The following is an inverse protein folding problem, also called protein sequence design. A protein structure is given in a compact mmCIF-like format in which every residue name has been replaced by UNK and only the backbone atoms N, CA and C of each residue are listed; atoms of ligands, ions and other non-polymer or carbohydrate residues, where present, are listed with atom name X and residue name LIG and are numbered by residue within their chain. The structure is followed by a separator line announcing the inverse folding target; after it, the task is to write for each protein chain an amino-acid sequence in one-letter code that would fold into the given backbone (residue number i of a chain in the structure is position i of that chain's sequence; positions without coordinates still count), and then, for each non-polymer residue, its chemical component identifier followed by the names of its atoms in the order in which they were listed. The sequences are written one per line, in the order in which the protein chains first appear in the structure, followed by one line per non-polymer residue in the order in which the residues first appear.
data_IF_234898986179
#
_entry.id   IF_234898986179
#
_cell.length_a   1.000
_cell.length_b   1.000
_cell.length_c   1.000
_cell.angle_alpha   90.00
_cell.angle_beta   90.00
_cell.angle_gamma   90.00
#
_symmetry.space_group_name_H-M   'P 1'
#
loop_
_entity.id
_entity.type
_entity.pdbx_description
1 polymer ?
#
# COMPACT_ATOMS: atom_id res chain seq x y z
N UNK A 1 20.70 14.33 24.28
CA UNK A 1 19.81 13.87 23.12
C UNK A 1 18.28 13.62 23.43
N UNK A 2 17.87 14.56 23.01
CA UNK A 2 16.66 14.89 23.55
C UNK A 2 15.41 14.13 22.23
N UNK A 3 14.85 13.16 22.27
CA UNK A 3 14.03 13.08 20.76
C UNK A 3 12.24 13.61 21.06
N UNK A 4 11.94 14.20 19.90
CA UNK A 4 10.49 15.57 20.32
C UNK A 4 9.84 14.82 18.94
N UNK A 5 8.59 14.44 19.32
CA UNK A 5 7.12 14.04 18.54
C UNK A 5 6.66 15.38 18.30
N UNK A 6 6.44 15.80 17.23
CA UNK A 6 5.26 16.45 16.42
C UNK A 6 4.84 16.51 15.31
N UNK A 7 4.11 17.07 15.05
CA UNK A 7 3.28 16.88 13.45
C UNK A 7 4.29 17.29 12.25
N UNK A 8 4.33 16.77 11.38
CA UNK A 8 4.97 16.65 10.30
C UNK A 8 4.08 17.88 9.40
N UNK A 9 5.47 18.39 8.75
CA UNK A 9 5.12 20.09 7.77
C UNK A 9 6.28 19.44 6.31
N UNK A 10 5.29 19.91 5.78
CA UNK A 10 5.68 19.92 3.90
C UNK A 10 6.91 19.44 3.78
N UNK A 11 7.74 20.84 4.37
CA UNK A 11 9.58 20.26 4.60
C UNK A 11 10.03 19.00 4.65
N UNK A 12 9.30 18.02 5.96
CA UNK A 12 9.51 16.92 6.00
C UNK A 12 9.56 15.73 4.80
N UNK A 13 8.73 16.28 4.14
CA UNK A 13 8.40 15.39 3.36
C UNK A 13 10.12 14.08 2.67
N UNK A 14 10.83 14.75 1.84
CA UNK A 14 12.19 14.26 1.55
C UNK A 14 12.49 13.49 3.21
N UNK A 15 12.92 13.84 4.23
CA UNK A 15 13.09 13.07 5.32
C UNK A 15 11.81 12.19 5.61
N UNK A 16 10.91 11.77 5.58
CA UNK A 16 9.59 11.39 5.81
C UNK A 16 9.91 9.88 5.18
N UNK A 17 9.94 10.29 3.67
CA UNK A 17 10.51 9.18 2.77
C UNK A 17 11.27 8.85 2.90
N UNK A 18 12.64 9.29 3.05
CA UNK A 18 13.98 8.55 3.65
C UNK A 18 13.89 7.39 4.62
N UNK A 19 13.61 7.99 5.42
CA UNK A 19 13.23 6.73 7.08
C UNK A 19 12.40 5.78 6.80
N UNK A 20 11.56 5.83 5.90
CA UNK A 20 10.38 4.65 5.79
C UNK A 20 11.19 4.28 4.36
N UNK A 21 11.80 4.53 3.97
CA UNK A 21 12.32 3.69 2.35
C UNK A 21 13.83 2.92 3.36
N UNK A 22 14.05 3.15 4.46
CA UNK A 22 15.14 2.92 4.91
C UNK A 22 14.76 1.78 6.09
N UNK A 23 13.54 2.00 6.85
CA UNK A 23 12.80 1.05 7.52
C UNK A 23 12.22 -0.08 6.33
N UNK A 24 11.25 0.27 5.88
CA UNK A 24 10.84 -0.81 4.48
C UNK A 24 11.05 -0.68 3.41
N UNK A 25 12.25 -1.23 2.67
CA UNK A 25 12.92 -1.50 1.80
C UNK A 25 12.22 -1.66 0.27
N UNK A 26 10.57 -2.28 0.44
CA UNK A 26 9.70 -2.65 -0.65
C UNK A 26 9.16 -1.34 -1.04
N UNK A 27 9.30 0.11 -0.22
CA UNK A 27 8.24 1.12 -0.46
C UNK A 27 8.51 1.45 -1.57
N UNK A 28 7.35 1.76 -2.50
CA UNK A 28 7.50 2.66 -3.77
C UNK A 28 6.34 4.02 -3.57
N UNK A 29 6.94 5.13 -3.09
CA UNK A 29 6.41 6.59 -2.35
C UNK A 29 7.26 7.24 -2.61
N UNK A 30 6.86 8.69 -3.23
CA UNK A 30 7.62 9.82 -3.11
C UNK A 30 7.67 11.17 -2.64
N UNK A 31 8.00 11.59 -1.89
CA UNK A 31 7.48 13.14 -1.39
C UNK A 31 6.23 13.70 -1.75
N UNK A 32 6.09 13.93 -3.42
CA UNK A 32 4.50 14.38 -3.61
C UNK A 32 3.54 13.31 -3.49
N UNK A 33 3.35 12.44 -2.96
CA UNK A 33 2.44 11.43 -2.84
C UNK A 33 2.21 11.11 -1.43
N UNK A 34 3.39 11.58 -0.68
CA UNK A 34 3.09 11.92 1.05
C UNK A 34 2.28 13.23 1.20
N UNK A 35 2.48 14.13 0.67
CA UNK A 35 1.77 15.36 0.55
C UNK A 35 0.27 15.81 -0.23
N UNK A 36 0.01 14.89 -1.09
CA UNK A 36 -1.04 14.65 -1.42
C UNK A 36 -2.00 13.70 -1.14
N UNK A 37 -1.56 12.32 -0.13
CA UNK A 37 -1.85 11.38 0.73
C UNK A 37 -2.58 12.53 1.58
N UNK A 38 -1.60 13.48 2.10
CA UNK A 38 -2.42 14.52 3.52
C UNK A 38 -3.53 15.61 2.86
N UNK A 39 -3.25 16.23 1.98
CA UNK A 39 -3.90 17.32 1.50
C UNK A 39 -5.51 16.56 0.70
N UNK A 40 -5.65 15.31 0.52
CA UNK A 40 -6.53 14.82 -0.32
C UNK A 40 -7.25 13.77 0.81
N UNK A 41 -6.89 13.33 1.75
CA UNK A 41 -7.56 12.46 3.04
C UNK A 41 -8.77 13.28 3.29
N UNK A 42 -9.38 12.20 3.25
CA UNK A 42 -10.91 12.72 3.86
C UNK A 42 -11.18 12.99 5.31
N UNK A 43 -11.72 14.08 5.65
CA UNK A 43 -12.67 14.17 6.55
C UNK A 43 -12.17 13.11 8.45
N UNK A 44 -13.16 12.36 7.54
CA UNK A 44 -13.66 11.79 8.40
C UNK A 44 -12.11 10.45 9.03
N UNK A 45 -11.72 10.56 8.06
CA UNK A 45 -9.68 9.58 8.59
C UNK A 45 -9.20 10.41 9.30
N UNK A 46 -9.43 11.60 10.20
CA UNK A 46 -8.56 12.08 11.18
C UNK A 46 -6.99 11.92 10.59
N UNK A 47 -6.71 12.06 9.37
CA UNK A 47 -5.38 11.21 9.18
C UNK A 47 -4.62 12.55 9.44
N UNK A 48 -3.18 11.90 10.15
CA UNK A 48 -2.71 12.62 10.79
C UNK A 48 -1.11 12.40 11.02
N UNK A 49 0.13 12.74 10.13
CA UNK A 49 1.77 12.45 10.07
C UNK A 49 2.22 13.21 11.34
N UNK A 50 2.86 12.11 12.04
CA UNK A 50 3.95 12.24 13.25
C UNK A 50 5.09 12.09 12.62
N UNK A 51 6.32 13.24 12.54
CA UNK A 51 7.82 12.99 12.91
C UNK A 51 8.33 12.87 14.26
N UNK A 52 9.54 11.75 14.52
CA UNK A 52 10.00 12.11 15.96
C UNK A 52 11.49 12.66 15.18
N UNK A 53 12.01 13.46 15.97
CA UNK A 53 13.08 14.33 15.66
C UNK A 53 14.37 14.39 16.59
N UNK A 54 15.25 14.31 16.29
CA UNK A 54 16.75 14.37 17.37
C UNK A 54 17.74 15.17 16.68
N UNK A 55 18.01 16.28 17.66
CA UNK A 55 18.84 17.06 17.59
C UNK A 55 18.59 17.92 15.63
N UNK A 56 17.54 18.27 15.21
CA UNK A 56 17.24 18.82 14.12
C UNK A 56 16.96 17.97 12.73
N UNK A 57 16.96 16.46 13.17
CA UNK A 57 16.89 15.35 12.19
C UNK A 57 15.27 14.73 12.19
N UNK A 58 14.80 14.31 11.17
CA UNK A 58 14.22 13.61 11.66
C UNK A 58 14.20 12.07 11.53
N UNK A 59 14.19 11.23 12.49
CA UNK A 59 14.73 9.96 12.55
C UNK A 59 13.46 8.75 12.41
N UNK A 60 12.29 9.43 12.57
CA UNK A 60 11.23 8.57 13.03
C UNK A 60 9.72 8.83 12.40
N UNK A 61 8.78 7.86 11.98
CA UNK A 61 7.59 8.91 11.08
C UNK A 61 6.49 7.59 11.64
N UNK A 62 5.25 8.36 11.68
CA UNK A 62 4.00 7.51 12.43
C UNK A 62 2.83 8.26 10.81
N UNK A 63 2.31 7.33 10.60
CA UNK A 63 0.72 8.04 10.01
C UNK A 63 -0.36 7.03 11.17
N UNK A 64 -0.92 8.00 11.39
CA UNK A 64 -2.40 7.68 12.32
C UNK A 64 -3.43 8.22 11.52
N UNK A 65 -4.13 7.58 12.07
CA UNK A 65 -5.99 7.86 11.62
C UNK A 65 -6.97 7.36 11.43
N UNK A 66 -8.56 7.28 11.15
CA UNK A 66 -9.38 5.78 11.21
C UNK A 66 -9.09 5.19 9.84
N UNK A 67 -9.76 4.33 9.89
CA UNK A 67 -10.03 3.25 8.31
C UNK A 67 -11.71 4.07 8.45
N UNK A 68 -12.03 5.16 7.87
CA UNK A 68 -13.19 5.15 7.72
C UNK A 68 -13.72 4.60 6.45
N UNK A 69 -13.26 4.28 5.58
CA UNK A 69 -14.27 3.16 4.70
C UNK A 69 -13.96 1.51 5.40
N UNK A 70 -13.72 1.40 6.41
CA UNK A 70 -14.06 0.13 7.02
C UNK A 70 -15.74 0.14 7.46
N UNK A 71 -15.93 -1.48 7.26
CA UNK A 71 -17.20 -2.18 7.63
C UNK A 71 -17.66 -2.21 8.93
N UNK A 72 -16.37 -2.17 9.77
CA UNK A 72 -16.75 -1.89 10.90
C UNK A 72 -15.76 -0.44 11.42
N UNK A 73 -16.66 0.11 12.22
CA UNK A 73 -16.56 1.43 13.13
C UNK A 73 -15.62 1.26 14.08
N UNK A 74 -14.85 2.82 13.65
CA UNK A 74 -13.89 3.13 15.16
C UNK A 74 -12.47 2.33 15.04
N UNK A 75 -12.15 1.84 13.84
CA UNK A 75 -10.98 1.35 13.86
C UNK A 75 -10.06 2.29 13.18
N UNK A 76 -8.81 2.69 14.05
CA UNK A 76 -8.04 3.39 14.22
C UNK A 76 -6.73 2.61 13.45
N UNK A 77 -5.66 3.43 12.73
CA UNK A 77 -4.41 2.53 12.31
C UNK A 77 -3.17 4.01 13.19
N UNK A 78 -1.98 3.33 13.53
CA UNK A 78 -1.16 3.58 14.01
C UNK A 78 0.53 3.28 13.12
N UNK A 79 0.97 3.79 12.25
CA UNK A 79 1.97 2.96 11.76
C UNK A 79 3.05 3.40 12.04
N UNK A 80 4.25 3.22 13.24
CA UNK A 80 5.25 4.12 13.20
C UNK A 80 6.36 3.18 12.68
N UNK A 81 7.18 4.03 11.93
CA UNK A 81 8.76 3.50 11.54
C UNK A 81 10.14 4.36 12.22
N UNK A 82 10.92 3.47 12.45
CA UNK A 82 12.07 4.46 13.21
C UNK A 82 13.09 3.86 12.06
N UNK A 83 14.35 4.81 11.32
CA UNK A 83 15.29 4.50 11.05
C UNK A 83 16.36 3.21 11.85
N UNK A 84 16.35 2.23 10.88
CA UNK A 84 17.21 1.32 11.59
C UNK A 84 18.58 1.71 12.04
N UNK A 85 18.90 2.67 11.98
CA UNK A 85 20.25 2.99 12.32
C UNK A 85 20.25 4.22 14.07
N UNK A 86 18.71 4.46 14.03
CA UNK A 86 18.37 5.43 14.96
C UNK A 86 17.26 4.57 15.80
N UNK A 87 17.00 2.91 15.66
CA UNK A 87 16.04 2.69 16.74
C UNK A 87 16.90 2.56 18.25
N UNK A 88 16.43 2.23 19.08
CA UNK A 88 16.45 1.83 20.68
C UNK A 88 16.60 3.54 21.33
N UNK A 89 16.12 4.75 20.48
CA UNK A 89 16.27 5.99 21.20
C UNK A 89 15.36 6.60 22.28
N UNK A 90 14.21 5.56 21.98
CA UNK A 90 12.78 6.08 22.33
C UNK A 90 11.93 6.89 21.65
N UNK A 91 12.34 6.84 20.29
CA UNK A 91 11.52 7.73 19.11
C UNK A 91 10.07 6.89 18.84
N UNK A 92 10.34 5.31 18.92
CA UNK A 92 9.21 4.86 18.52
C UNK A 92 8.21 4.51 19.73
N UNK A 93 8.68 4.84 20.92
CA UNK A 93 7.58 4.63 21.75
C UNK A 93 6.84 6.14 22.36
N UNK A 94 7.26 7.15 21.94
CA UNK A 94 7.06 8.55 21.71
C UNK A 94 6.31 8.62 20.39
N UNK A 95 6.40 8.19 19.27
CA UNK A 95 5.36 8.28 18.31
C UNK A 95 3.95 7.19 18.19
N UNK A 96 4.45 6.02 18.88
CA UNK A 96 2.88 4.31 19.43
C UNK A 96 2.27 6.26 20.21
N UNK A 97 2.63 6.45 21.52
CA UNK A 97 1.90 7.50 22.51
C UNK A 97 0.97 8.35 21.71
N UNK A 98 1.95 9.78 21.08
CA UNK A 98 1.51 10.72 20.16
C UNK A 98 -0.42 9.94 19.64
N UNK A 99 0.66 9.01 18.53
CA UNK A 99 -0.49 8.58 17.46
C UNK A 99 -2.16 7.64 18.14
N UNK A 100 -1.68 7.16 19.51
CA UNK A 100 -2.83 6.56 20.48
C UNK A 100 -3.61 7.17 21.20
N UNK A 101 -2.56 8.74 21.68
CA UNK A 101 -3.14 9.73 22.22
C UNK A 101 -4.64 10.56 21.11
N UNK A 102 -4.06 10.83 20.01
CA UNK A 102 -4.76 11.57 19.09
C UNK A 102 -5.74 10.35 18.61
N UNK A 103 -5.69 9.25 18.79
CA UNK A 103 -6.52 8.15 18.00
C UNK A 103 -7.73 7.93 18.91
N UNK A 104 -7.49 7.94 20.70
CA UNK A 104 -8.45 8.06 21.50
C UNK A 104 -8.96 9.37 21.46
N UNK A 105 -8.60 10.04 21.42
CA UNK A 105 -9.08 12.00 20.97
C UNK A 105 -10.18 11.32 20.13
N UNK A 106 -10.02 11.26 19.06
CA UNK A 106 -11.36 10.86 17.60
C UNK A 106 -12.41 9.59 17.83
N UNK A 107 -12.14 9.39 19.35
CA UNK A 107 -13.15 7.53 19.21
C UNK A 107 -13.14 6.76 18.93
N UNK A 108 -11.87 6.32 18.11
CA UNK A 108 -11.08 4.94 17.87
C UNK A 108 -11.22 3.84 18.96
N UNK A 109 -11.75 2.79 18.98
CA UNK A 109 -11.93 1.37 20.07
C UNK A 109 -11.05 1.08 20.00
N UNK A 110 -10.14 0.70 18.77
CA UNK A 110 -9.08 -0.38 18.23
C UNK A 110 -7.93 0.35 17.70
N UNK A 111 -6.71 0.16 18.00
CA UNK A 111 -5.45 0.36 17.09
C UNK A 111 -4.98 -0.56 15.99
N UNK A 112 -4.92 -0.64 15.21
CA UNK A 112 -4.17 -1.58 14.25
C UNK A 112 -2.95 -1.17 13.73
N UNK A 113 -2.15 -1.87 13.65
CA UNK A 113 -0.55 -1.63 12.94
C UNK A 113 0.10 -2.58 12.23
N UNK A 114 1.45 -2.17 11.34
CA UNK A 114 2.12 -3.30 10.92
C UNK A 114 3.18 -3.21 11.69
N UNK A 115 3.78 -4.56 11.82
CA UNK A 115 4.83 -4.47 12.47
C UNK A 115 5.77 -5.36 12.00
N UNK A 116 7.04 -4.85 11.03
CA UNK A 116 8.25 -5.54 10.47
C UNK A 116 8.50 -6.85 10.99
N UNK A 117 8.65 -8.12 10.59
CA UNK A 117 8.99 -9.31 11.15
C UNK A 117 10.41 -9.35 10.84
N UNK A 118 11.32 -8.77 10.96
CA UNK A 118 12.54 -8.44 10.66
C UNK A 118 13.91 -9.13 11.75
N UNK A 119 13.04 -9.56 12.84
CA UNK A 119 13.70 -10.55 14.27
C UNK A 119 12.60 -10.11 15.46
N UNK A 120 12.99 -10.68 16.19
CA UNK A 120 12.13 -10.17 17.61
C UNK A 120 11.73 -9.30 18.52
N UNK A 121 13.09 -8.29 18.11
CA UNK A 121 12.81 -6.92 18.64
C UNK A 121 11.50 -6.42 18.51
N UNK A 122 11.18 -6.02 17.54
CA UNK A 122 9.98 -5.47 16.39
C UNK A 122 8.71 -6.27 17.22
N UNK A 123 8.60 -7.24 16.89
CA UNK A 123 7.12 -8.12 17.86
C UNK A 123 7.09 -7.78 19.13
N UNK A 124 8.54 -8.00 19.83
CA UNK A 124 8.42 -7.78 21.06
C UNK A 124 8.11 -6.24 22.00
N UNK A 125 8.70 -5.79 20.43
CA UNK A 125 8.27 -3.88 21.04
C UNK A 125 6.72 -3.70 21.11
N UNK A 126 5.70 -4.40 20.37
CA UNK A 126 4.57 -4.63 19.96
C UNK A 126 3.86 -4.90 20.95
N UNK A 127 4.34 -6.53 21.38
CA UNK A 127 3.77 -6.93 22.30
C UNK A 127 3.86 -6.29 24.00
N UNK A 128 4.64 -5.65 23.90
CA UNK A 128 5.10 -5.24 25.27
C UNK A 128 4.23 -3.99 25.49
N UNK A 129 2.81 -3.77 24.28
CA UNK A 129 2.22 -2.39 24.70
C UNK A 129 1.04 -2.70 24.50
N UNK A 130 0.59 -4.26 24.41
CA UNK A 130 -0.65 -5.25 24.51
C UNK A 130 -1.26 -5.24 23.21
N UNK A 131 -0.39 -4.86 22.33
CA UNK A 131 -0.74 -5.53 20.93
C UNK A 131 -0.39 -6.73 20.78
N UNK A 132 -1.86 -7.33 20.35
CA UNK A 132 -2.09 -8.80 19.89
C UNK A 132 -1.48 -9.13 18.34
N UNK A 133 -0.74 -10.26 17.70
CA UNK A 133 -0.29 -10.41 16.65
C UNK A 133 -1.49 -10.85 15.84
N UNK A 134 -2.17 -11.15 14.77
CA UNK A 134 -2.93 -11.10 13.81
C UNK A 134 -2.49 -12.18 12.98
N UNK A 135 -2.71 -11.35 11.48
CA UNK A 135 -2.35 -12.21 9.82
C UNK A 135 -0.92 -11.11 9.83
N UNK A 136 -0.31 -12.21 9.10
CA UNK A 136 0.61 -11.54 8.63
C UNK A 136 0.56 -11.17 6.91
N UNK A 137 1.14 -10.50 6.37
CA UNK A 137 1.15 -9.97 4.71
C UNK A 137 3.01 -10.17 4.40
N UNK A 138 2.81 -10.62 3.23
CA UNK A 138 4.03 -10.99 2.31
C UNK A 138 4.25 -9.42 1.53
N UNK A 139 5.81 -9.43 1.30
CA UNK A 139 5.62 -7.86 0.68
C UNK A 139 6.85 -8.47 -0.48
N UNK A 140 7.03 -9.12 -1.81
CA UNK A 140 7.46 -9.44 -2.31
C UNK A 140 8.26 -8.27 -3.86
N UNK A 141 9.30 -9.06 -4.07
CA UNK A 141 10.20 -8.17 -5.04
C UNK A 141 10.69 -9.17 -5.94
N UNK A 142 10.50 -8.66 -7.53
CA UNK A 142 11.01 -8.91 -8.68
C UNK A 142 12.00 -7.77 -9.36
N UNK A 143 13.38 -8.12 -10.05
CA UNK A 143 14.33 -7.60 -10.12
C UNK A 143 13.29 -7.34 -11.89
N UNK A 144 13.22 -6.44 -12.37
CA UNK A 144 12.81 -6.37 -13.55
C UNK A 144 13.91 -6.25 -14.68
N UNK A 145 15.22 -5.71 -14.68
CA UNK A 145 16.36 -5.19 -15.44
C UNK A 145 17.04 -6.60 -15.93
N UNK A 146 17.22 -7.60 -14.57
CA UNK A 146 17.69 -8.67 -14.76
C UNK A 146 16.67 -9.77 -15.04
N UNK A 147 15.54 -10.08 -14.74
CA UNK A 147 14.52 -11.12 -14.89
C UNK A 147 14.08 -11.25 -16.06
N UNK A 148 13.29 -12.62 -16.13
CA UNK A 148 13.00 -13.09 -17.35
C UNK A 148 11.95 -13.16 -16.87
N UNK A 149 10.67 -12.10 -17.53
CA UNK A 149 9.47 -11.99 -17.25
C UNK A 149 8.94 -13.30 -18.37
N UNK A 150 7.69 -13.71 -18.80
CA UNK A 150 7.08 -14.55 -18.93
C UNK A 150 6.62 -13.68 -19.96
N UNK A 151 6.50 -14.43 -21.63
CA UNK A 151 6.80 -13.91 -23.04
C UNK A 151 4.85 -13.39 -22.93
N UNK A 152 4.46 -12.04 -23.54
CA UNK A 152 3.14 -11.68 -23.73
C UNK A 152 2.51 -12.72 -24.77
N UNK A 153 1.52 -12.97 -24.35
CA UNK A 153 1.08 -14.57 -25.26
C UNK A 153 -0.04 -13.46 -26.14
N UNK A 154 -0.81 -14.20 -27.23
CA UNK A 154 -1.29 -14.08 -27.70
C UNK A 154 -3.07 -14.19 -27.39
N UNK A 155 -3.97 -12.46 -27.43
CA UNK A 155 -5.05 -12.30 -26.87
C UNK A 155 -6.01 -13.45 -27.09
N UNK A 156 -6.48 -14.08 -26.53
CA UNK A 156 -7.75 -14.59 -27.09
C UNK A 156 -9.14 -13.95 -27.78
N UNK A 157 -9.78 -14.64 -28.40
CA UNK A 157 -10.83 -13.81 -29.46
C UNK A 157 -12.32 -13.07 -28.08
N UNK A 158 -12.31 -11.97 -28.17
CA UNK A 158 -13.16 -11.01 -27.79
C UNK A 158 -12.67 -10.45 -26.61
N UNK A 159 -11.40 -10.82 -25.50
CA UNK A 159 -10.12 -10.39 -25.10
C UNK A 159 -9.67 -8.88 -25.17
N UNK A 160 -9.69 -8.20 -24.73
CA UNK A 160 -8.98 -6.82 -25.27
C UNK A 160 -7.66 -6.61 -23.99
N UNK A 161 -6.73 -5.54 -24.62
CA UNK A 161 -5.64 -5.21 -23.45
C UNK A 161 -5.46 -3.50 -23.80
N UNK A 162 -5.85 -2.56 -22.51
CA UNK A 162 -6.15 -1.70 -22.78
C UNK A 162 -5.00 -1.24 -21.76
N UNK A 163 -4.99 0.19 -21.18
CA UNK A 163 -4.20 1.24 -20.09
C UNK A 163 -5.24 1.84 -19.24
N UNK A 164 -5.26 2.11 -17.93
CA UNK A 164 -5.83 3.08 -17.39
C UNK A 164 -6.34 4.69 -18.35
N UNK A 165 -5.25 5.13 -19.10
CA UNK A 165 -5.17 5.77 -19.87
C UNK A 165 -6.16 5.87 -20.64
N UNK A 166 -6.46 5.05 -21.64
CA UNK A 166 -7.87 4.52 -22.64
C UNK A 166 -9.51 5.09 -21.52
N UNK A 167 -9.27 5.58 -20.20
CA UNK A 167 -10.62 5.74 -19.32
C UNK A 167 -10.34 7.17 -18.64
N UNK A 168 -9.50 7.76 -19.08
CA UNK A 168 -9.23 9.33 -18.87
C UNK A 168 -10.32 10.15 -18.66
N UNK A 169 -11.45 9.69 -20.03
CA UNK A 169 -12.38 10.45 -19.75
C UNK A 169 -13.69 10.23 -19.02
N UNK A 170 -13.39 8.83 -18.86
CA UNK A 170 -14.32 8.63 -18.15
C UNK A 170 -13.62 7.05 -17.33
N UNK A 171 -13.30 7.04 -15.75
CA UNK A 171 -12.40 6.54 -14.95
C UNK A 171 -13.65 5.85 -14.15
N UNK A 172 -15.04 6.10 -14.41
CA UNK A 172 -16.00 5.07 -13.72
C UNK A 172 -16.03 3.65 -13.76
N UNK A 173 -15.66 3.07 -14.80
CA UNK A 173 -15.47 1.47 -14.71
C UNK A 173 -14.51 1.12 -14.03
N UNK A 174 -13.51 1.86 -14.23
CA UNK A 174 -12.22 1.22 -13.26
C UNK A 174 -12.50 0.91 -11.80
N UNK A 175 -13.28 2.74 -11.23
CA UNK A 175 -13.66 2.48 -9.63
C UNK A 175 -14.39 1.23 -9.84
N UNK A 176 -15.40 0.94 -10.57
CA UNK A 176 -16.68 -0.17 -9.72
C UNK A 176 -15.66 -1.34 -9.88
N UNK A 177 -14.67 -1.64 -10.76
CA UNK A 177 -13.75 -2.81 -10.84
C UNK A 177 -12.85 -2.82 -9.65
N UNK A 178 -12.44 -1.77 -8.76
CA UNK A 178 -11.68 -1.68 -8.16
C UNK A 178 -12.39 -2.21 -6.83
N UNK A 179 -13.76 -1.62 -6.71
CA UNK A 179 -14.57 -1.29 -5.70
C UNK A 179 -15.08 -3.08 -5.36
N UNK A 180 -15.46 -3.42 -6.50
CA UNK A 180 -15.63 -5.14 -6.59
C UNK A 180 -14.54 -5.80 -6.29
N UNK A 181 -12.99 -5.69 -6.45
CA UNK A 181 -12.24 -6.19 -6.38
C UNK A 181 -11.20 -6.17 -5.01
N UNK A 182 -11.47 -5.24 -4.59
CA UNK A 182 -11.26 -4.80 -2.83
C UNK A 182 -12.18 -5.20 -1.97
N UNK A 183 -13.25 -5.41 -2.42
CA UNK A 183 -14.23 -5.95 -1.15
C UNK A 183 -13.82 -7.62 -1.38
N UNK A 184 -13.09 -8.56 -1.97
CA UNK A 184 -12.77 -9.59 -1.93
C UNK A 184 -11.84 -9.83 -1.38
N UNK A 185 -10.87 -8.61 -1.04
CA UNK A 185 -9.65 -8.73 -0.15
C UNK A 185 -9.40 -9.29 1.22
N UNK A 186 -8.84 -10.22 1.91
CA UNK A 186 -8.86 -10.73 2.93
C UNK A 186 -8.73 -9.78 3.50
N UNK A 187 -9.35 -9.24 4.56
CA UNK A 187 -9.04 -8.35 5.62
C UNK A 187 -9.84 -8.24 6.79
N UNK A 188 -9.29 -7.54 7.70
CA UNK A 188 -9.43 -7.54 9.48
C UNK A 188 -10.19 -6.09 9.57
N UNK A 189 -10.20 -5.27 8.76
CA UNK A 189 -10.83 -4.16 8.70
C UNK A 189 -10.92 -3.93 6.82
N UNK A 190 -11.98 -4.68 6.60
CA UNK A 190 -12.82 -4.80 5.13
C UNK A 190 -13.28 -3.38 4.92
N UNK A 191 -12.54 -3.19 3.57
CA UNK A 191 -12.36 -2.29 2.74
C UNK A 191 -13.90 -1.95 1.84
N UNK A 192 -14.64 -1.05 1.76
CA UNK A 192 -15.83 -0.60 0.91
C UNK A 192 -15.47 0.54 0.21
N UNK A 193 -15.23 0.98 -0.80
CA UNK A 193 -15.08 2.08 -1.54
C UNK A 193 -16.58 2.16 -2.34
N UNK A 194 -17.20 3.42 -1.70
CA UNK A 194 -18.82 4.16 -1.53
C UNK A 194 -18.70 5.46 -1.84
N UNK A 195 -17.16 6.20 -2.36
CA UNK A 195 -17.22 7.55 -2.59
C UNK A 195 -16.66 7.62 -3.71
N UNK A 196 -17.15 7.97 -5.00
CA UNK A 196 -16.29 8.09 -6.63
C UNK A 196 -15.60 9.27 -6.40
N UNK A 197 -15.79 10.37 -5.89
CA UNK A 197 -15.09 11.61 -5.30
C UNK A 197 -13.78 11.58 -4.93
N UNK A 198 -13.62 10.49 -3.49
CA UNK A 198 -12.91 10.13 -2.52
C UNK A 198 -12.05 9.23 -3.41
N UNK A 199 -12.53 7.94 -4.22
CA UNK A 199 -11.50 7.36 -5.44
C UNK A 199 -10.96 8.33 -5.92
N UNK A 200 -11.54 9.19 -6.67
CA UNK A 200 -10.84 9.86 -7.78
C UNK A 200 -9.69 11.01 -6.80
N UNK A 201 -9.74 11.56 -5.63
CA UNK A 201 -9.06 12.13 -5.30
C UNK A 201 -7.57 11.08 -4.87
N UNK A 202 -7.78 9.96 -4.12
CA UNK A 202 -6.63 8.84 -3.26
C UNK A 202 -6.49 7.98 -4.32
N UNK A 203 -6.90 7.81 -5.24
CA UNK A 203 -6.34 6.85 -6.22
C UNK A 203 -6.16 7.07 -7.42
N UNK A 204 -7.20 7.85 -8.26
CA UNK A 204 -6.74 7.82 -9.81
C UNK A 204 -5.78 8.83 -9.99
N UNK A 205 -6.46 10.32 -9.29
CA UNK A 205 -5.31 11.11 -9.10
C UNK A 205 -4.02 11.48 -8.39
N UNK A 206 -3.92 10.19 -7.50
CA UNK A 206 -2.77 10.17 -7.08
C UNK A 206 -1.28 10.63 -7.80
N UNK A 207 -0.47 11.37 -7.06
CA UNK A 207 0.76 11.03 -7.73
C UNK A 207 1.51 10.14 -7.49
N UNK A 208 1.79 9.14 -8.59
CA UNK A 208 2.73 7.73 -8.58
C UNK A 208 1.81 6.85 -9.00
N UNK A 209 0.62 6.86 -9.32
CA UNK A 209 -0.48 6.27 -10.28
C UNK A 209 -0.14 6.48 -11.81
N UNK A 210 -0.09 5.51 -11.91
CA UNK A 210 0.95 5.10 -13.74
C UNK A 210 -0.34 4.49 -14.42
N UNK A 211 -0.96 5.73 -15.27
CA UNK A 211 -2.18 5.61 -15.68
C UNK A 211 -1.65 4.20 -16.90
N UNK A 212 -0.24 4.91 -17.65
CA UNK A 212 0.07 3.72 -18.93
C UNK A 212 0.74 2.98 -18.68
N UNK A 213 1.03 2.55 -17.30
CA UNK A 213 1.63 1.40 -16.53
C UNK A 213 0.29 -0.01 -15.97
N UNK A 214 -0.89 0.97 -15.98
CA UNK A 214 -1.73 0.39 -15.41
C UNK A 214 -2.73 -0.28 -16.24
N UNK A 215 -2.81 -1.71 -16.36
CA UNK A 215 -2.74 -2.73 -17.79
C UNK A 215 -4.53 -2.87 -17.11
N UNK A 216 -5.46 -2.75 -18.17
CA UNK A 216 -7.24 -3.53 -18.02
C UNK A 216 -7.34 -4.12 -19.13
N UNK A 217 -7.32 -5.42 -18.86
CA UNK A 217 -8.25 -6.49 -19.41
C UNK A 217 -9.88 -6.22 -19.56
N UNK A 218 -10.06 -6.12 -21.01
CA UNK A 218 -11.65 -6.60 -21.60
C UNK A 218 -12.09 -7.80 -21.74
N UNK A 219 -13.30 -7.92 -21.67
CA UNK A 219 -13.92 -8.95 -22.47
C UNK A 219 -15.38 -8.71 -22.75
N UNK A 220 -15.24 -8.67 -24.39
CA UNK A 220 -16.34 -8.51 -25.02
C UNK A 220 -16.56 -7.01 -24.83
N UNK A 221 -15.66 -5.90 -24.70
CA UNK A 221 -15.25 -4.49 -24.29
C UNK A 221 -15.96 -4.02 -23.20
N UNK A 222 -15.86 -4.56 -21.84
CA UNK A 222 -16.42 -4.84 -20.35
C UNK A 222 -15.39 -5.04 -19.29
N UNK A 223 -14.47 -4.45 -18.63
CA UNK A 223 -13.65 -4.93 -17.91
C UNK A 223 -13.74 -5.96 -17.51
N UNK A 224 -12.67 -7.17 -16.96
CA UNK A 224 -13.08 -8.16 -16.74
C UNK A 224 -11.27 -7.98 -15.87
N UNK A 225 -10.67 -7.86 -15.91
CA UNK A 225 -9.26 -7.60 -14.49
C UNK A 225 -8.41 -6.63 -15.18
N UNK A 226 -7.43 -5.70 -13.83
CA UNK A 226 -6.45 -5.21 -14.12
C UNK A 226 -5.52 -5.32 -13.12
N UNK A 227 -4.38 -4.50 -13.17
CA UNK A 227 -3.30 -4.56 -12.66
C UNK A 227 -2.96 -3.04 -12.45
N UNK A 228 -3.15 -2.47 -11.46
CA UNK A 228 -3.05 -0.84 -10.59
C UNK A 228 -1.12 -0.91 -11.10
N UNK A 229 -1.09 0.22 -11.46
CA UNK A 229 0.00 -0.11 -11.23
C UNK A 229 0.85 2.01 -10.41
N UNK A 230 2.03 1.37 -8.88
CA UNK A 230 2.34 3.02 -9.09
C UNK A 230 3.63 2.67 -8.85
N UNK A 231 4.66 4.07 -8.86
CA UNK A 231 5.89 4.09 -9.33
C UNK A 231 6.40 5.57 -8.68
N UNK A 232 7.36 5.66 -8.33
CA UNK A 232 8.68 6.49 -7.82
C UNK A 232 9.07 7.32 -8.94
N UNK A 233 9.18 7.15 -10.33
CA UNK A 233 9.16 7.68 -11.64
C UNK A 233 10.56 7.57 -11.20
N UNK A 234 11.16 6.94 -10.98
CA UNK A 234 12.74 7.01 -11.14
C UNK A 234 13.15 5.24 -11.16
N UNK A 235 13.14 4.13 -10.46
CA UNK A 235 13.52 3.03 -10.44
C UNK A 235 12.15 2.06 -10.03
N UNK A 236 11.58 2.25 -9.19
CA UNK A 236 10.51 1.12 -8.49
C UNK A 236 9.16 1.77 -9.10
N UNK A 237 8.32 0.04 -9.57
CA UNK A 237 7.37 -0.15 -9.45
C UNK A 237 6.69 -1.08 -8.47
N UNK A 238 5.37 -0.80 -8.46
CA UNK A 238 4.39 -1.30 -7.59
C UNK A 238 3.38 -2.20 -8.41
N UNK A 239 2.85 -3.26 -8.32
CA UNK A 239 1.48 -3.75 -8.48
C UNK A 239 0.66 -3.56 -7.55
N UNK A 240 0.06 -2.32 -7.21
CA UNK A 240 -0.60 -2.12 -5.93
C UNK A 240 -1.83 -2.70 -5.88
N UNK A 241 -2.58 -2.47 -6.90
CA UNK A 241 -3.80 -3.57 -6.64
C UNK A 241 -3.47 -4.73 -8.02
N UNK A 242 -4.17 -5.72 -8.23
CA UNK A 242 -4.33 -6.90 -9.46
C UNK A 242 -5.60 -7.85 -9.08
N UNK A 243 -7.07 -7.39 -9.75
CA UNK A 243 -7.99 -8.10 -9.54
C UNK A 243 -8.64 -8.53 -10.50
N UNK A 244 -8.99 -9.93 -10.12
CA UNK A 244 -10.41 -10.22 -11.94
C UNK A 244 -11.90 -10.06 -10.91
N UNK A 245 -12.48 -9.57 -11.75
CA UNK A 245 -13.77 -9.63 -11.18
C UNK A 245 -14.81 -10.85 -11.44
N UNK A 246 -15.64 -10.86 -10.32
CA UNK A 246 -16.27 -12.17 -9.72
C UNK A 246 -16.64 -13.16 -11.40
N UNK A 247 -16.85 -12.41 -12.07
CA UNK A 247 -17.92 -13.32 -13.49
C UNK A 247 -16.85 -13.84 -14.14
N UNK A 248 -15.30 -13.36 -14.13
CA UNK A 248 -14.23 -13.54 -15.21
C UNK A 248 -13.45 -14.15 -14.66
N UNK A 249 -13.40 -14.39 -13.30
CA UNK A 249 -12.55 -15.65 -12.76
C UNK A 249 -11.85 -16.83 -13.34
N UNK A 250 -11.26 -17.60 -12.63
CA UNK A 250 -10.86 -18.48 -13.19
C UNK A 250 -10.06 -18.64 -14.58
N UNK A 251 -10.00 -17.69 -15.03
CA UNK A 251 -10.12 -17.45 -16.66
C UNK A 251 -8.02 -17.02 -17.10
N UNK A 252 -7.86 -16.60 -16.07
CA UNK A 252 -5.81 -16.43 -16.30
C UNK A 252 -6.24 -14.99 -16.40
N UNK A 253 -7.07 -14.09 -16.23
CA UNK A 253 -6.83 -12.61 -16.57
C UNK A 253 -5.67 -11.57 -16.02
N UNK A 254 -6.12 -11.96 -14.56
CA UNK A 254 -5.27 -11.62 -13.74
C UNK A 254 -3.65 -11.61 -13.83
N UNK A 255 -3.22 -12.63 -14.34
CA UNK A 255 -1.96 -12.78 -14.81
C UNK A 255 -1.95 -11.82 -16.54
N UNK A 256 -2.69 -12.06 -17.52
CA UNK A 256 -2.72 -11.14 -18.47
C UNK A 256 -2.11 -9.78 -18.29
N UNK A 257 -3.12 -9.13 -17.21
CA UNK A 257 -3.30 -7.70 -17.10
C UNK A 257 -1.66 -7.52 -16.17
N UNK A 258 -1.43 -8.48 -15.58
CA UNK A 258 -0.06 -7.81 -14.70
C UNK A 258 1.17 -8.32 -15.46
N UNK A 259 1.06 -9.07 -16.02
CA UNK A 259 2.23 -9.52 -17.45
C UNK A 259 2.30 -8.32 -18.49
N UNK A 260 1.31 -7.65 -18.65
CA UNK A 260 1.13 -6.66 -19.27
C UNK A 260 2.18 -5.12 -18.86
N UNK A 261 1.49 -5.37 -17.77
CA UNK A 261 2.03 -3.93 -17.25
C UNK A 261 3.31 -4.70 -16.33
N UNK A 262 4.20 -5.40 -16.40
CA UNK A 262 4.81 -5.63 -15.94
C UNK A 262 6.36 -5.50 -17.01
N UNK A 263 5.50 -5.56 -18.41
CA UNK A 263 6.22 -5.48 -19.84
C UNK A 263 6.44 -4.04 -19.84
N UNK A 264 5.82 -3.67 -19.73
CA UNK A 264 5.64 -2.09 -19.76
C UNK A 264 6.25 -1.31 -18.75
N UNK A 265 6.30 -1.36 -17.56
CA UNK A 265 7.31 -1.11 -16.54
C UNK A 265 8.54 -1.42 -16.49
N UNK A 266 8.56 -2.72 -17.35
CA UNK A 266 10.25 -2.69 -18.00
C UNK A 266 10.56 -2.22 -19.07
N UNK A 267 10.13 -1.79 -19.89
CA UNK A 267 10.13 -1.29 -21.41
C UNK A 267 10.29 0.38 -21.04
N UNK A 268 9.76 0.74 -19.84
CA UNK A 268 9.38 2.30 -19.33
C UNK A 268 11.02 2.61 -18.50
N UNK A 269 11.75 1.41 -18.14
CA UNK A 269 13.19 1.38 -17.51
C UNK A 269 12.78 1.40 -15.99
N UNK A 270 12.05 1.33 -15.27
CA UNK A 270 11.66 0.39 -14.23
C UNK A 270 12.40 -1.12 -13.35
N UNK A 271 13.14 -1.29 -12.83
CA UNK A 271 14.30 -2.25 -12.56
C UNK A 271 14.28 -2.78 -11.77
N UNK A 272 12.92 -2.46 -10.70
CA UNK A 272 12.58 -3.27 -9.60
C UNK A 272 10.88 -3.21 -9.40
N UNK A 273 10.01 -4.30 -9.13
CA UNK A 273 8.93 -4.68 -9.61
C UNK A 273 8.59 -4.99 -7.67
N UNK A 274 7.19 -4.16 -7.17
CA UNK A 274 7.50 -4.72 -5.62
C UNK A 274 5.33 -4.97 -6.11
N UNK A 275 4.96 -5.83 -4.96
CA UNK A 275 3.65 -6.12 -4.44
C UNK A 275 3.56 -6.53 -3.11
N UNK A 276 2.23 -6.80 -2.55
CA UNK A 276 1.65 -6.84 -0.84
C UNK A 276 0.63 -7.95 -0.94
N UNK A 277 0.94 -8.76 -0.21
CA UNK A 277 -0.24 -9.80 -0.45
C UNK A 277 -0.42 -10.28 1.08
N UNK A 278 -1.53 -10.57 1.49
CA UNK A 278 -2.07 -11.10 3.06
C UNK A 278 -1.52 -12.21 2.50
N UNK A 279 -1.21 -13.14 3.67
CA UNK A 279 -0.29 -14.53 3.71
C UNK A 279 -1.38 -15.34 3.33
N UNK A 280 -2.51 -15.25 3.86
CA UNK A 280 -3.91 -16.27 3.48
C UNK A 280 -4.28 -15.90 1.80
N UNK A 281 -3.70 -15.12 0.99
CA UNK A 281 -4.10 -15.01 -0.17
C UNK A 281 -3.14 -15.95 -1.40
N UNK A 282 -3.26 -16.82 -0.61
CA UNK A 282 -3.19 -18.37 -1.76
C UNK A 282 -3.46 -18.44 -3.05
N UNK A 283 -4.01 -17.50 -3.74
CA UNK A 283 -4.11 -17.66 -5.72
C UNK A 283 -3.20 -16.44 -5.70
N UNK A 284 -3.12 -14.94 -5.09
CA UNK A 284 -2.49 -14.16 -5.78
C UNK A 284 -0.74 -14.45 -5.20
N UNK A 285 -0.49 -15.33 -4.26
CA UNK A 285 0.79 -15.82 -3.91
C UNK A 285 1.36 -16.89 -5.24
N UNK A 286 0.63 -17.12 -5.50
CA UNK A 286 0.34 -18.18 -6.89
C UNK A 286 1.31 -17.70 -8.09
N UNK A 287 0.18 -16.67 -8.19
CA UNK A 287 0.52 -15.88 -9.36
C UNK A 287 2.12 -14.91 -8.85
N UNK A 288 1.96 -14.76 -7.94
CA UNK A 288 3.50 -14.16 -8.25
C UNK A 288 4.31 -14.37 -8.34
N UNK A 289 4.46 -16.11 -7.55
CA UNK A 289 5.49 -16.56 -7.85
C UNK A 289 5.93 -17.37 -9.08
N UNK A 290 4.64 -17.27 -9.83
CA UNK A 290 5.02 -17.45 -11.33
C UNK A 290 5.57 -16.55 -12.07
N UNK A 291 5.36 -15.19 -11.55
CA UNK A 291 6.38 -13.78 -11.95
C UNK A 291 7.51 -14.29 -11.82
N UNK A 292 8.14 -15.04 -10.77
CA UNK A 292 9.60 -14.84 -10.08
C UNK A 292 9.54 -14.22 -9.36
N UNK A 293 8.35 -13.49 -8.21
CA UNK A 293 8.67 -12.52 -7.06
C UNK A 293 8.92 -13.15 -6.01
N UNK A 294 9.79 -13.02 -5.32
CA UNK A 294 10.61 -13.45 -4.17
C UNK A 294 10.23 -12.63 -2.97
N UNK A 295 10.30 -12.92 -1.43
CA UNK A 295 9.35 -12.65 -0.70
C UNK A 295 10.29 -11.89 -0.15
N UNK A 296 10.72 -10.66 0.15
CA UNK A 296 11.66 -9.45 0.59
C UNK A 296 11.28 -9.45 1.89
N UNK A 297 9.88 -8.59 2.57
CA UNK A 297 9.51 -8.42 4.00
C UNK A 297 8.32 -9.27 4.30
N UNK A 298 8.02 -9.40 5.31
CA UNK A 298 7.10 -9.25 6.43
C UNK A 298 6.76 -8.70 7.15
N UNK A 299 5.35 -8.35 7.31
CA UNK A 299 4.97 -7.59 8.12
C UNK A 299 3.56 -7.97 9.18
N UNK A 300 3.22 -8.28 10.74
CA UNK A 300 2.68 -8.80 10.90
C UNK A 300 1.36 -7.58 11.88
N UNK A 301 0.32 -8.06 11.35
CA UNK A 301 -0.78 -7.01 11.62
C UNK A 301 -0.86 -7.23 12.88
N UNK A 302 -0.86 -6.14 14.01
CA UNK A 302 -1.02 -6.17 15.29
C UNK A 302 -2.44 -5.79 15.82
N UNK A 303 -2.99 -5.55 16.55
CA UNK A 303 -4.64 -5.10 17.09
C UNK A 303 -4.44 -4.51 18.71
N UNK A 304 -4.52 -3.38 19.25
CA UNK A 304 -4.96 -3.26 20.49
C UNK A 304 -6.22 -2.59 20.93
N UNK A 305 -7.22 -3.07 21.83
CA UNK A 305 -8.07 -2.42 22.13
C UNK A 305 -7.87 -0.94 22.84
N UNK A 306 -8.27 0.19 22.46
CA UNK A 306 -8.07 1.47 23.46
C UNK A 306 -9.50 1.90 23.69
N UNK A 307 -10.74 1.21 24.22
CA UNK A 307 -11.73 1.56 25.06
C UNK A 307 -11.66 1.50 26.44
#
# INVERSE_FOLDING_TARGET
MTVLVRDFLPADADAWVRVRRAALPYMVTTPEQVLSDLAEAHPDRHHRLLVAEEDGEVIGTAQVGISHESTKPDQGFCNPYVHPDRRGRGAGSLLVRAGEEHLTGVGATAVHTWVLDDGPANLAFAGKRGYAARRPAHFLRLGLADGTLPPLQELPAGVGLLTAADFEDDPRPLFEADTETTSDEPSDTPVQFTDYENWLATTWRRPGFDHALTSVVTVDGRIAAFSAAETDGLTRYSSAMTGTLRAYRGRGLAKLAKNDSLHRARAAGYTDAYTGNDAGNGPMLAVNRWFGYEICATEVRHVREIG
#
